data_IF_741763638758
#
_entry.id   IF_741763638758
#
_cell.length_a   1.000
_cell.length_b   1.000
_cell.length_c   1.000
_cell.angle_alpha   90.00
_cell.angle_beta   90.00
_cell.angle_gamma   90.00
#
_symmetry.space_group_name_H-M   'P 1'
#
loop_
_entity.id
_entity.type
_entity.pdbx_description
1 polymer ?
#
# COMPACT_ATOMS: atom_id res chain seq x y z
N UNK A 1 -11.63 19.08 13.98
CA UNK A 1 -10.98 20.30 13.69
C UNK A 1 -11.72 20.82 12.42
N UNK A 2 -12.85 21.62 12.54
CA UNK A 2 -13.12 22.21 11.23
C UNK A 2 -12.76 23.91 10.93
N UNK A 3 -12.23 23.79 9.93
CA UNK A 3 -11.84 25.30 9.81
C UNK A 3 -10.77 25.76 8.58
N UNK A 4 -10.43 26.98 8.64
CA UNK A 4 -9.29 27.39 7.44
C UNK A 4 -8.13 27.06 7.52
N UNK A 5 -7.84 26.53 8.95
CA UNK A 5 -6.36 26.47 9.04
C UNK A 5 -6.07 25.41 9.11
N UNK A 6 -7.01 24.05 8.95
CA UNK A 6 -7.08 22.29 8.99
C UNK A 6 -6.04 22.18 7.95
N UNK A 7 -5.42 22.60 7.26
CA UNK A 7 -4.15 22.10 5.89
C UNK A 7 -3.00 22.75 7.20
N UNK A 8 -2.89 23.38 7.54
CA UNK A 8 -1.57 23.68 8.46
C UNK A 8 -1.31 22.54 8.98
N UNK A 9 -2.17 21.56 9.58
CA UNK A 9 -2.19 20.60 10.98
C UNK A 9 -1.28 19.75 9.83
N UNK A 10 -2.41 19.48 8.51
CA UNK A 10 -1.46 18.13 8.06
C UNK A 10 -0.45 18.54 7.40
N UNK A 11 0.29 19.68 6.98
CA UNK A 11 1.88 20.24 6.70
C UNK A 11 2.38 20.18 7.70
N UNK A 12 1.66 20.04 9.06
CA UNK A 12 2.86 19.75 10.51
C UNK A 12 3.18 18.39 10.07
N UNK A 13 2.05 17.58 10.07
CA UNK A 13 1.87 15.78 9.83
C UNK A 13 3.25 15.50 9.36
N UNK A 14 3.04 16.04 7.97
CA UNK A 14 4.31 15.90 6.68
C UNK A 14 5.61 16.20 7.31
N UNK A 15 5.94 17.32 8.07
CA UNK A 15 7.11 17.30 8.35
C UNK A 15 7.17 16.10 9.38
N UNK A 16 6.56 16.20 10.40
CA UNK A 16 6.53 15.05 11.08
C UNK A 16 7.07 13.71 10.97
N UNK A 17 6.55 13.17 9.44
CA UNK A 17 5.97 11.80 9.03
C UNK A 17 8.08 12.11 8.56
N UNK A 18 8.04 13.35 7.47
CA UNK A 18 9.75 13.38 6.78
C UNK A 18 10.91 12.98 7.79
N UNK A 19 10.56 13.57 9.55
CA UNK A 19 11.50 13.83 10.17
C UNK A 19 11.57 12.24 10.91
N UNK A 20 10.52 11.46 10.76
CA UNK A 20 10.34 10.00 11.50
C UNK A 20 10.71 9.21 10.37
N UNK A 21 10.56 9.04 9.68
CA UNK A 21 9.94 7.78 8.64
C UNK A 21 11.36 8.02 7.27
N UNK A 22 11.69 9.20 6.80
CA UNK A 22 13.02 9.24 5.92
C UNK A 22 14.33 9.71 5.94
N UNK A 23 14.93 9.53 5.32
CA UNK A 23 16.29 9.48 5.54
C UNK A 23 16.79 11.18 4.75
N UNK A 24 15.72 12.24 5.09
CA UNK A 24 15.61 13.32 4.59
C UNK A 24 16.68 14.25 5.65
N UNK A 25 17.52 14.94 5.37
CA UNK A 25 18.43 15.66 6.45
C UNK A 25 17.11 16.50 7.18
N UNK A 26 17.51 16.63 8.73
CA UNK A 26 16.60 17.38 9.19
C UNK A 26 16.16 18.65 9.24
N UNK A 27 17.48 19.50 8.56
CA UNK A 27 17.59 20.83 8.12
C UNK A 27 16.56 20.74 7.09
N UNK A 28 16.89 20.29 6.18
CA UNK A 28 15.76 20.33 4.73
C UNK A 28 14.67 20.02 4.85
N UNK A 29 14.42 18.91 5.89
CA UNK A 29 12.60 18.61 6.06
C UNK A 29 12.02 19.43 6.48
N UNK A 30 12.33 20.27 7.86
CA UNK A 30 12.47 21.60 8.02
C UNK A 30 11.94 22.85 7.23
N UNK A 31 12.92 23.20 6.72
CA UNK A 31 12.65 24.23 5.25
C UNK A 31 11.66 23.86 4.66
N UNK A 32 11.52 22.88 4.02
CA UNK A 32 10.93 22.85 2.69
C UNK A 32 9.21 22.52 3.55
N UNK A 33 8.85 21.99 4.71
CA UNK A 33 7.60 22.04 5.07
C UNK A 33 7.24 23.29 5.51
N UNK A 34 7.99 24.31 5.87
CA UNK A 34 8.13 25.69 6.58
C UNK A 34 7.68 26.24 5.48
N UNK A 35 8.42 26.16 3.96
CA UNK A 35 7.95 26.77 2.97
C UNK A 35 6.85 26.77 2.58
N UNK A 36 6.32 24.95 2.29
CA UNK A 36 4.95 24.63 1.97
C UNK A 36 4.03 25.37 2.69
N UNK A 37 4.13 26.22 3.49
CA UNK A 37 3.07 27.19 4.36
C UNK A 37 2.75 28.52 3.52
N UNK A 38 3.71 28.81 1.85
CA UNK A 38 3.50 29.54 1.05
C UNK A 38 2.21 29.15 0.05
N UNK A 39 2.75 27.67 -0.49
CA UNK A 39 2.14 27.26 -1.17
C UNK A 39 0.53 26.47 -1.08
N UNK A 40 0.44 26.62 0.04
CA UNK A 40 -1.20 26.34 1.31
C UNK A 40 -1.52 28.01 1.43
N UNK A 41 -0.92 28.73 0.69
CA UNK A 41 -1.87 30.27 1.54
C UNK A 41 -1.59 30.57 2.48
N UNK A 42 -0.93 30.36 3.21
CA UNK A 42 -0.49 30.27 4.72
C UNK A 42 0.95 30.85 5.23
N UNK A 43 1.45 31.91 4.48
CA UNK A 43 2.87 31.99 4.84
C UNK A 43 3.06 33.02 6.44
N UNK A 44 2.20 33.44 6.73
CA UNK A 44 2.07 34.03 8.10
C UNK A 44 1.99 33.03 9.19
N UNK A 45 2.02 31.65 9.01
CA UNK A 45 2.00 30.35 10.35
C UNK A 45 3.96 29.70 9.73
N UNK A 46 4.69 30.12 9.10
CA UNK A 46 6.17 29.91 8.75
C UNK A 46 6.64 29.66 10.03
N UNK A 47 6.67 30.73 10.77
CA UNK A 47 6.89 30.71 12.60
C UNK A 47 6.39 29.44 13.20
N UNK A 48 5.11 29.60 12.94
CA UNK A 48 4.50 28.46 13.79
C UNK A 48 4.48 26.78 13.61
N UNK A 49 4.65 26.72 12.13
CA UNK A 49 5.01 25.35 12.04
C UNK A 49 6.51 24.87 12.27
N UNK A 50 7.72 26.03 12.12
CA UNK A 50 9.42 25.62 11.97
C UNK A 50 9.33 25.57 13.91
N UNK A 51 8.49 26.38 14.89
CA UNK A 51 8.25 26.27 16.54
C UNK A 51 8.02 25.14 16.73
N UNK A 52 6.71 24.26 15.63
CA UNK A 52 6.41 23.15 16.53
C UNK A 52 7.32 22.21 16.06
N UNK A 53 7.91 21.77 14.82
CA UNK A 53 8.55 20.68 14.53
C UNK A 53 10.01 20.80 15.59
N UNK A 54 10.32 22.13 15.87
CA UNK A 54 12.03 22.03 16.28
C UNK A 54 11.73 21.99 17.88
N UNK A 55 9.95 22.54 18.26
CA UNK A 55 9.65 21.73 19.78
C UNK A 55 9.76 20.52 19.84
N UNK A 56 9.04 19.96 18.71
CA UNK A 56 9.13 18.01 18.09
C UNK A 56 10.46 17.59 18.45
N UNK A 57 11.38 17.74 17.54
CA UNK A 57 12.94 17.38 17.89
C UNK A 57 13.32 17.86 19.13
N UNK A 58 13.25 18.70 20.23
CA UNK A 58 13.67 18.41 21.07
C UNK A 58 13.05 17.71 22.16
N UNK A 59 11.78 17.65 22.01
CA UNK A 59 11.39 16.14 22.73
C UNK A 59 10.93 14.84 22.13
N UNK A 60 11.73 14.55 21.06
CA UNK A 60 11.16 13.57 20.25
C UNK A 60 11.70 12.06 21.11
N UNK A 61 12.53 12.36 21.63
CA UNK A 61 12.77 11.23 22.57
C UNK A 61 11.91 10.70 23.19
N UNK A 62 10.98 11.58 24.35
CA UNK A 62 10.02 11.59 25.02
C UNK A 62 9.20 10.73 24.68
N UNK A 63 8.35 11.77 23.54
CA UNK A 63 7.28 11.34 22.93
C UNK A 63 7.25 10.52 22.16
N UNK A 64 8.36 9.49 21.99
CA UNK A 64 8.35 8.45 21.03
C UNK A 64 8.02 7.38 22.20
N UNK A 65 9.05 7.32 23.11
CA UNK A 65 9.11 6.19 24.54
C UNK A 65 7.05 6.40 24.88
N UNK A 66 6.88 7.62 24.63
CA UNK A 66 5.32 7.73 25.48
C UNK A 66 4.32 7.11 24.62
N UNK A 67 4.37 7.21 23.36
CA UNK A 67 3.80 6.30 21.86
C UNK A 67 4.00 5.33 21.99
N UNK A 68 5.52 4.69 22.17
CA UNK A 68 5.24 3.09 22.36
C UNK A 68 4.88 2.16 23.31
N UNK A 69 4.42 2.44 24.36
CA UNK A 69 3.58 2.26 25.46
C UNK A 69 2.27 2.38 25.43
N UNK A 70 1.48 3.57 24.38
CA UNK A 70 0.37 3.47 23.88
C UNK A 70 -0.21 2.57 22.54
N UNK A 71 -1.76 2.90 23.10
CA UNK A 71 -2.65 1.97 22.20
C UNK A 71 -2.13 2.80 20.59
N UNK A 72 -1.65 3.89 20.87
CA UNK A 72 -1.95 4.27 19.31
C UNK A 72 -0.79 3.97 18.46
N UNK A 73 0.17 3.11 19.02
CA UNK A 73 1.12 2.49 18.43
C UNK A 73 0.66 1.30 17.45
N UNK A 74 -0.67 0.91 17.41
CA UNK A 74 -1.24 0.21 16.63
C UNK A 74 -1.20 0.48 14.84
N UNK A 75 -1.52 2.10 15.42
CA UNK A 75 -1.23 3.16 13.88
C UNK A 75 -3.24 2.39 13.14
N UNK A 76 -4.12 1.51 14.22
CA UNK A 76 -5.49 1.59 13.84
C UNK A 76 -6.20 2.38 15.02
N UNK A 77 -7.67 2.99 14.40
CA UNK A 77 -8.71 3.24 15.15
C UNK A 77 -9.08 2.58 16.68
N UNK A 78 -9.74 2.62 17.97
CA UNK A 78 -9.34 2.02 18.79
C UNK A 78 -11.12 1.03 18.59
N UNK A 79 -11.72 1.19 17.18
CA UNK A 79 -12.52 0.58 17.21
C UNK A 79 -12.97 -0.65 16.43
N UNK A 80 -11.59 -0.24 15.49
CA UNK A 80 -11.31 -1.51 14.72
C UNK A 80 -10.07 -2.24 15.40
N UNK A 81 -9.17 -1.93 16.24
CA UNK A 81 -8.26 -3.00 17.56
C UNK A 81 -9.26 -3.40 18.10
N UNK A 82 -10.36 -2.87 18.94
CA UNK A 82 -11.19 -3.64 19.59
C UNK A 82 -12.04 -5.19 18.80
N UNK A 83 -12.36 -4.40 17.48
CA UNK A 83 -12.99 -5.25 16.65
C UNK A 83 -12.13 -6.68 16.23
N UNK A 84 -10.86 -6.15 16.31
CA UNK A 84 -9.93 -7.41 15.90
C UNK A 84 -9.33 -8.45 16.60
N UNK A 85 -9.26 -8.08 18.02
CA UNK A 85 -9.22 -8.79 19.08
C UNK A 85 -10.66 -9.74 19.62
N UNK A 86 -11.68 -9.03 19.56
CA UNK A 86 -12.53 -9.84 19.66
C UNK A 86 -12.64 -11.15 18.48
N UNK A 87 -12.62 -10.90 16.91
CA UNK A 87 -12.67 -11.47 15.93
C UNK A 87 -11.24 -12.88 15.61
N UNK A 88 -10.62 -11.92 16.15
CA UNK A 88 -9.10 -12.75 15.99
C UNK A 88 -8.48 -13.05 17.32
N UNK A 89 -8.68 -13.50 18.87
CA UNK A 89 -7.51 -13.03 19.88
C UNK A 89 -6.43 -13.63 19.98
N UNK A 90 -6.25 -14.51 19.26
CA UNK A 90 -5.11 -14.64 19.67
C UNK A 90 -3.83 -14.57 18.13
N UNK A 91 -4.42 -13.68 16.90
CA UNK A 91 -3.77 -13.24 15.72
C UNK A 91 -4.11 -11.92 15.81
N UNK A 92 -5.00 -10.92 16.44
CA UNK A 92 -4.89 -9.41 15.65
C UNK A 92 -3.88 -8.88 16.24
N UNK A 93 -2.70 -8.99 16.99
CA UNK A 93 -1.36 -8.36 16.73
C UNK A 93 -0.70 -8.66 15.40
N UNK A 94 -0.97 -9.64 14.74
CA UNK A 94 0.05 -10.39 13.08
C UNK A 94 -0.77 -9.48 12.38
N UNK A 95 -2.25 -9.09 12.72
CA UNK A 95 -3.08 -8.63 11.30
C UNK A 95 -2.53 -7.36 11.74
N UNK A 96 -2.64 -6.52 13.05
CA UNK A 96 -2.25 -5.56 12.77
C UNK A 96 -0.83 -4.73 11.98
N UNK A 97 0.33 -5.71 12.68
CA UNK A 97 1.79 -5.64 12.21
C UNK A 97 1.58 -5.86 10.46
N UNK A 98 0.49 -7.14 10.31
CA UNK A 98 0.72 -6.84 8.35
C UNK A 98 0.10 -6.21 7.77
N UNK A 99 -1.20 -5.16 8.36
CA UNK A 99 -1.50 -4.23 7.51
C UNK A 99 -0.55 -3.01 7.96
N UNK A 100 0.24 -2.97 8.69
CA UNK A 100 1.40 -1.62 8.68
C UNK A 100 2.44 -1.97 7.93
N UNK A 101 2.28 -3.21 7.66
CA UNK A 101 4.15 -3.25 6.86
C UNK A 101 3.74 -2.63 5.31
N UNK A 102 4.49 -2.43 4.10
CA UNK A 102 4.91 -2.05 2.75
C UNK A 102 3.74 -3.10 2.34
N UNK A 103 2.63 -2.90 1.65
CA UNK A 103 2.01 -4.04 0.66
C UNK A 103 2.70 -4.51 -0.53
N UNK A 104 2.96 -5.76 -1.27
CA UNK A 104 3.52 -6.73 -1.65
C UNK A 104 2.87 -6.16 -3.08
N UNK A 105 3.50 -5.80 -4.27
CA UNK A 105 3.49 -5.57 -5.70
C UNK A 105 2.75 -7.33 -6.40
N UNK A 106 1.65 -7.77 -6.51
CA UNK A 106 0.81 -9.07 -6.69
C UNK A 106 0.52 -8.66 -8.07
N UNK A 107 0.72 -9.71 -8.87
CA UNK A 107 0.56 -9.76 -10.45
C UNK A 107 -0.07 -11.01 -10.71
N UNK A 108 -0.52 -10.94 -11.19
CA UNK A 108 -1.56 -12.21 -12.23
C UNK A 108 -0.92 -12.28 -13.49
N UNK A 109 -0.29 -13.28 -13.96
CA UNK A 109 0.13 -13.86 -15.29
C UNK A 109 -1.09 -13.88 -16.14
N UNK A 110 -1.42 -13.95 -17.13
CA UNK A 110 -2.37 -14.23 -18.17
C UNK A 110 -1.97 -15.39 -18.84
N UNK A 111 -2.49 -16.32 -18.47
CA UNK A 111 -2.26 -17.95 -19.13
C UNK A 111 -2.50 -17.77 -20.33
N UNK A 112 -3.21 -17.39 -21.52
CA UNK A 112 -3.79 -17.43 -22.44
C UNK A 112 -2.23 -16.74 -23.50
N UNK A 113 -0.72 -15.74 -22.76
CA UNK A 113 0.06 -15.73 -23.89
C UNK A 113 1.42 -16.30 -23.04
N UNK A 114 1.43 -16.65 -21.52
CA UNK A 114 2.59 -16.80 -21.12
C UNK A 114 2.32 -17.84 -19.53
N UNK A 115 2.88 -19.48 -19.21
CA UNK A 115 3.09 -20.11 -18.11
C UNK A 115 3.75 -18.71 -17.13
N UNK A 116 3.36 -19.02 -16.35
CA UNK A 116 3.55 -18.34 -15.07
C UNK A 116 4.90 -18.28 -15.14
N UNK A 117 6.17 -19.29 -15.37
CA UNK A 117 7.28 -19.42 -15.44
C UNK A 117 7.69 -19.40 -16.11
N UNK A 118 7.47 -18.84 -17.46
CA UNK A 118 7.81 -18.22 -18.91
C UNK A 118 7.70 -16.86 -18.81
N UNK A 119 6.84 -16.31 -17.98
CA UNK A 119 6.58 -14.94 -18.04
C UNK A 119 7.73 -14.11 -16.41
N UNK A 120 7.81 -15.17 -15.45
CA UNK A 120 9.32 -14.92 -14.46
C UNK A 120 10.16 -14.83 -15.45
N UNK A 121 10.60 -16.09 -16.36
CA UNK A 121 11.92 -15.39 -17.06
C UNK A 121 12.08 -14.49 -18.16
N UNK A 122 11.10 -13.92 -18.44
CA UNK A 122 10.92 -12.31 -19.46
C UNK A 122 10.71 -10.95 -18.01
N UNK A 123 10.94 -11.34 -16.74
CA UNK A 123 10.80 -10.62 -16.02
C UNK A 123 12.68 -10.61 -14.93
N UNK A 124 13.11 -11.61 -14.85
CA UNK A 124 14.40 -12.03 -15.06
C UNK A 124 15.11 -11.41 -15.87
N UNK A 125 14.69 -11.32 -17.33
CA UNK A 125 15.53 -10.81 -18.43
C UNK A 125 15.46 -9.41 -18.37
N UNK A 126 14.35 -8.89 -17.85
CA UNK A 126 14.14 -7.70 -17.59
C UNK A 126 14.84 -6.70 -16.82
N UNK A 127 15.80 -7.88 -15.79
CA UNK A 127 16.16 -7.36 -14.48
C UNK A 127 15.68 -7.13 -13.24
N UNK A 128 14.77 -7.54 -13.73
CA UNK A 128 13.64 -7.72 -12.29
C UNK A 128 13.51 -8.96 -11.31
N UNK A 129 12.85 -9.00 -10.31
CA UNK A 129 12.66 -10.23 -9.57
C UNK A 129 11.43 -10.32 -9.27
N UNK A 130 10.78 -11.88 -9.57
CA UNK A 130 9.72 -11.98 -8.90
C UNK A 130 9.37 -13.17 -8.11
N UNK A 131 8.57 -13.69 -7.38
CA UNK A 131 8.82 -15.03 -6.50
C UNK A 131 7.17 -15.66 -6.76
N UNK A 132 6.72 -16.60 -7.09
CA UNK A 132 5.91 -17.65 -7.20
C UNK A 132 4.74 -17.69 -5.69
N UNK A 133 3.52 -18.27 -5.73
CA UNK A 133 2.98 -18.28 -4.53
C UNK A 133 2.12 -20.14 -4.64
N UNK A 134 2.68 -20.75 -3.91
CA UNK A 134 2.04 -22.55 -3.88
C UNK A 134 0.62 -22.46 -4.21
N UNK A 135 -0.20 -21.49 -3.55
CA UNK A 135 -1.66 -21.85 -3.99
C UNK A 135 -2.41 -20.61 -4.94
N UNK A 136 -1.53 -19.96 -5.65
CA UNK A 136 -1.64 -19.03 -6.30
C UNK A 136 -1.15 -19.01 -7.84
N UNK A 137 -1.72 -20.33 -8.63
CA UNK A 137 -0.87 -20.64 -9.79
C UNK A 137 -0.51 -19.28 -10.86
N UNK A 138 -1.06 -18.49 -11.18
CA UNK A 138 -1.02 -17.57 -11.91
C UNK A 138 -0.34 -16.34 -11.39
N UNK A 139 -0.21 -16.20 -10.11
CA UNK A 139 0.53 -15.20 -9.08
C UNK A 139 2.21 -15.04 -9.22
N UNK A 140 2.32 -13.94 -9.23
CA UNK A 140 3.74 -13.33 -9.25
C UNK A 140 3.97 -12.30 -8.13
N UNK A 141 4.38 -12.47 -7.09
CA UNK A 141 5.37 -11.16 -5.79
C UNK A 141 6.53 -10.68 -6.45
N UNK A 142 6.53 -9.41 -6.81
CA UNK A 142 7.56 -8.74 -7.62
C UNK A 142 8.48 -8.43 -5.55
N UNK A 143 9.43 -8.60 -5.88
CA UNK A 143 10.66 -8.56 -5.15
C UNK A 143 10.70 -6.90 -4.44
N UNK A 144 10.35 -6.18 -5.70
CA UNK A 144 10.27 -4.45 -5.21
C UNK A 144 9.43 -4.43 -6.07
N UNK A 145 8.09 -3.50 -5.76
CA UNK A 145 7.29 -3.05 -6.72
C UNK A 145 7.66 -1.53 -8.01
N UNK A 146 7.42 -2.15 -9.09
CA UNK A 146 7.35 -1.55 -9.88
C UNK A 146 5.99 -0.71 -10.62
N UNK A 147 6.56 0.28 -11.65
CA UNK A 147 5.49 0.59 -12.46
C UNK A 147 5.10 0.19 -13.23
N UNK A 148 3.76 -0.21 -13.74
CA UNK A 148 3.15 -0.95 -14.42
C UNK A 148 3.82 -0.87 -16.15
N UNK A 149 4.09 0.35 -16.34
CA UNK A 149 4.52 0.54 -18.01
C UNK A 149 6.46 -0.42 -18.06
N UNK A 150 6.95 -0.82 -16.78
CA UNK A 150 8.24 -1.53 -16.91
C UNK A 150 7.70 -3.08 -16.64
N UNK A 151 6.81 -3.44 -16.41
CA UNK A 151 6.35 -5.01 -16.61
C UNK A 151 6.28 -5.45 -18.02
N UNK A 152 6.84 -6.50 -18.27
CA UNK A 152 6.71 -6.97 -19.33
C UNK A 152 5.38 -7.00 -20.13
N UNK A 153 5.19 -6.67 -21.10
CA UNK A 153 4.20 -7.14 -21.89
C UNK A 153 2.79 -6.42 -20.77
N UNK A 154 2.19 -5.54 -20.04
CA UNK A 154 1.24 -5.07 -19.50
C UNK A 154 0.70 -4.96 -20.28
N UNK A 155 0.92 -3.54 -21.62
CA UNK A 155 0.16 -3.03 -22.54
C UNK A 155 -0.51 -3.72 -23.03
N UNK A 156 0.11 -4.89 -23.54
CA UNK A 156 -0.34 -6.64 -24.15
C UNK A 156 -1.35 -7.31 -23.08
N UNK A 157 -1.49 -6.84 -22.50
CA UNK A 157 -2.76 -8.02 -21.39
C UNK A 157 -1.52 -8.97 -20.99
N UNK A 158 -0.50 -9.17 -20.92
CA UNK A 158 0.20 -10.03 -20.61
C UNK A 158 0.39 -10.40 -19.04
N UNK A 159 0.17 -9.42 -18.35
CA UNK A 159 0.36 -9.20 -16.71
C UNK A 159 -0.94 -8.12 -16.36
N UNK A 160 -1.40 -8.28 -15.19
CA UNK A 160 -2.46 -7.51 -14.42
C UNK A 160 -2.33 -7.54 -13.15
N UNK A 161 -2.34 -6.53 -11.99
CA UNK A 161 -2.11 -6.13 -10.97
C UNK A 161 -2.94 -6.38 -10.45
N UNK A 162 -2.82 -7.26 -9.84
CA UNK A 162 -3.83 -7.91 -8.53
C UNK A 162 -3.22 -8.86 -7.55
N UNK A 163 -3.90 -8.81 -6.25
CA UNK A 163 -3.70 -9.16 -4.97
C UNK A 163 -3.88 -10.65 -5.23
N UNK A 164 -2.80 -11.66 -4.77
CA UNK A 164 -3.14 -13.36 -4.90
C UNK A 164 -4.51 -13.41 -3.98
N UNK A 165 -4.63 -13.40 -3.14
CA UNK A 165 -5.84 -13.46 -2.71
C UNK A 165 -7.22 -13.07 -3.29
N UNK A 166 -7.55 -12.01 -4.21
CA UNK A 166 -8.23 -11.59 -5.33
C UNK A 166 -8.04 -12.70 -6.54
N UNK A 167 -6.59 -13.46 -6.62
CA UNK A 167 -7.15 -14.33 -7.39
C UNK A 167 -7.31 -15.87 -7.35
N UNK A 168 -7.45 -15.95 -5.96
CA UNK A 168 -8.26 -17.40 -5.66
C UNK A 168 -9.79 -17.35 -5.71
N UNK A 169 -10.38 -16.31 -5.83
CA UNK A 169 -11.54 -15.95 -6.15
C UNK A 169 -12.03 -16.18 -7.59
N UNK A 170 -11.17 -17.17 -8.60
CA UNK A 170 -11.25 -17.24 -9.96
C UNK A 170 -11.68 -19.71 -9.69
N UNK A 171 -10.36 -19.77 -9.04
CA UNK A 171 -10.46 -21.32 -7.88
C UNK A 171 -11.91 -21.82 -7.46
N UNK A 172 -12.47 -20.67 -6.78
CA UNK A 172 -13.82 -21.19 -5.94
C UNK A 172 -15.22 -21.41 -7.15
N UNK A 173 -14.91 -19.71 -8.41
CA UNK A 173 -15.93 -19.81 -8.56
C UNK A 173 -16.25 -21.22 -10.15
N UNK A 174 -14.97 -21.57 -10.20
CA UNK A 174 -14.65 -22.40 -11.46
C UNK A 174 -15.20 -22.09 -12.79
N UNK A 175 -15.15 -20.97 -13.21
CA UNK A 175 -16.02 -20.69 -14.61
C UNK A 175 -15.62 -21.46 -15.67
N UNK A 176 -17.22 -21.73 -16.63
CA UNK A 176 -16.52 -22.87 -17.33
C UNK A 176 -17.44 -21.61 -19.01
N UNK A 177 -16.44 -22.36 -20.07
CA UNK A 177 -16.89 -22.11 -21.56
C UNK A 177 -18.47 -22.14 -21.62
N UNK A 178 -19.20 -20.42 -22.21
CA UNK A 178 -20.58 -21.05 -22.40
C UNK A 178 -21.57 -20.80 -21.57
N UNK A 179 -20.88 -20.23 -19.86
CA UNK A 179 -21.70 -20.24 -18.92
C UNK A 179 -22.16 -18.53 -18.73
N UNK A 180 -23.31 -18.19 -18.44
CA UNK A 180 -23.60 -16.74 -17.89
C UNK A 180 -23.19 -16.40 -16.70
N UNK A 181 -22.15 -15.87 -16.85
CA UNK A 181 -21.95 -15.18 -15.42
C UNK A 181 -21.87 -13.75 -15.02
N UNK A 182 -22.71 -13.62 -13.93
CA UNK A 182 -22.20 -11.98 -13.43
C UNK A 182 -21.40 -11.96 -11.88
N UNK A 183 -20.74 -10.94 -12.40
CA UNK A 183 -19.75 -10.27 -11.29
C UNK A 183 -20.37 -9.02 -11.06
N UNK A 184 -20.73 -9.11 -9.46
CA UNK A 184 -21.96 -8.16 -8.87
C UNK A 184 -20.57 -7.09 -8.19
N UNK A 185 -20.46 -5.98 -8.37
CA UNK A 185 -19.09 -5.32 -7.77
C UNK A 185 -17.96 -5.08 -8.23
N UNK A 186 -18.19 -5.77 -10.03
CA UNK A 186 -16.97 -5.24 -10.58
C UNK A 186 -16.04 -4.64 -10.46
N UNK A 187 -15.67 -3.64 -10.98
CA UNK A 187 -14.82 -2.79 -10.40
C UNK A 187 -13.72 -2.71 -9.57
N UNK A 188 -12.30 -2.92 -10.00
CA UNK A 188 -12.30 -1.86 -11.16
C UNK A 188 -11.84 -2.85 -12.31
N UNK A 189 -12.39 -4.50 -12.21
CA UNK A 189 -12.64 -5.62 -13.12
C UNK A 189 -11.74 -6.26 -13.29
N UNK A 190 -10.36 -6.53 -11.88
CA UNK A 190 -9.59 -7.66 -12.03
C UNK A 190 -9.93 -9.20 -11.72
N UNK A 191 -11.55 -9.20 -11.63
CA UNK A 191 -11.89 -10.68 -11.44
C UNK A 191 -12.71 -10.76 -12.94
N UNK A 192 -13.30 -10.19 -13.02
CA UNK A 192 -14.14 -10.58 -14.33
C UNK A 192 -13.28 -10.89 -15.81
N UNK A 193 -11.92 -10.48 -15.48
CA UNK A 193 -10.88 -10.67 -16.32
C UNK A 193 -9.96 -12.01 -16.13
N UNK A 194 -10.37 -12.44 -15.05
CA UNK A 194 -9.99 -13.88 -14.67
C UNK A 194 -10.99 -14.46 -15.18
N UNK A 195 -12.07 -14.49 -15.00
CA UNK A 195 -13.42 -15.17 -14.76
C UNK A 195 -13.56 -15.37 -16.74
N UNK A 196 -13.56 -14.91 -17.54
CA UNK A 196 -13.41 -14.83 -18.47
C UNK A 196 -12.53 -16.07 -19.45
N UNK A 197 -11.51 -16.21 -18.84
CA UNK A 197 -10.16 -17.04 -18.93
C UNK A 197 -10.08 -18.33 -18.56
N UNK A 198 -10.69 -18.77 -17.79
CA UNK A 198 -10.65 -20.05 -16.69
C UNK A 198 -10.98 -21.11 -17.63
N UNK A 199 -11.62 -21.38 -18.96
CA UNK A 199 -11.87 -22.11 -19.50
C UNK A 199 -10.38 -22.76 -20.15
N UNK A 200 -10.24 -24.15 -20.90
CA UNK A 200 -9.45 -24.55 -21.60
C UNK A 200 -9.85 -24.09 -23.12
#
# INVERSE_FOLDING_TARGET
>A
MTGKQRTVHYLIMVGFYQLLYTRVPPHAALAETVEGAVAIKRPQLKGLINGVLRQFQRQQETLLNEFATSDARFLHPGWLVKRLQNAYPTQWQHIIEANNQRPPMWLRVNRTHHTRDGWLGLLEDAGMKGYPHPDYPDAVRLETPAPVHALPGFAEGWVTVQDASAQGCAVFLAPQNGEHILDLCAAPGGKNHAYSRSGP
#
